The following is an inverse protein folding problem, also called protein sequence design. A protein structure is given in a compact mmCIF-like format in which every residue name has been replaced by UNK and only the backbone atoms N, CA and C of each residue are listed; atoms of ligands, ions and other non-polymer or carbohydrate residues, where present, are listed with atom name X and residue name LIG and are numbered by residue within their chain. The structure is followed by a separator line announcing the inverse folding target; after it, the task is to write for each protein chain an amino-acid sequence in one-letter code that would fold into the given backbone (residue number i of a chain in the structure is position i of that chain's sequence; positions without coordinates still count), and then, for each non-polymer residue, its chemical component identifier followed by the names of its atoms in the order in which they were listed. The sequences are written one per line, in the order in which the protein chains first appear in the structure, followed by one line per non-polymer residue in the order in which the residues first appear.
data_IF_104291755086
#
_entry.id   IF_104291755086
#
_cell.length_a   1.000
_cell.length_b   1.000
_cell.length_c   1.000
_cell.angle_alpha   90.00
_cell.angle_beta   90.00
_cell.angle_gamma   90.00
#
_symmetry.space_group_name_H-M   'P 1'
#
loop_
_entity.id
_entity.type
_entity.pdbx_description
1 polymer ?
#
# COMPACT_ATOMS: atom_id res chain seq x y z
N UNK A 1 67.56 11.25 -25.73
CA UNK A 1 66.35 11.70 -25.27
C UNK A 1 64.96 10.13 -24.90
N UNK A 2 64.78 10.47 -23.83
CA UNK A 2 64.01 9.18 -22.65
C UNK A 2 62.82 9.64 -23.13
N UNK A 3 61.96 8.27 -23.43
CA UNK A 3 60.09 8.58 -23.61
C UNK A 3 59.43 8.67 -22.75
N UNK A 4 58.86 9.53 -22.36
CA UNK A 4 57.70 9.39 -21.00
C UNK A 4 56.28 8.91 -21.87
N UNK A 5 56.39 7.48 -21.17
CA UNK A 5 55.28 7.28 -21.30
C UNK A 5 54.17 7.55 -20.42
N UNK A 6 53.25 7.90 -20.23
CA UNK A 6 52.02 8.65 -19.97
C UNK A 6 51.16 7.58 -19.84
N UNK A 7 50.97 6.47 -18.56
CA UNK A 7 49.52 5.78 -18.27
C UNK A 7 48.64 6.63 -17.63
N UNK A 8 47.76 6.70 -18.77
CA UNK A 8 46.44 7.00 -18.38
C UNK A 8 45.77 5.88 -17.83
N UNK A 9 45.42 5.99 -16.11
CA UNK A 9 45.07 4.91 -15.50
C UNK A 9 43.00 5.51 -15.72
N UNK A 10 42.34 4.92 -16.31
CA UNK A 10 41.11 5.05 -16.59
C UNK A 10 40.63 4.23 -14.92
N UNK A 11 40.14 5.10 -14.05
CA UNK A 11 39.07 4.89 -12.82
C UNK A 11 37.86 4.80 -13.45
N UNK A 12 37.28 3.58 -13.82
CA UNK A 12 35.89 3.29 -13.70
C UNK A 12 35.51 2.65 -12.76
N UNK A 13 34.98 4.28 -12.50
CA UNK A 13 33.69 4.50 -10.89
C UNK A 13 32.65 3.45 -11.45
N UNK A 14 32.80 2.48 -11.31
CA UNK A 14 31.96 1.45 -10.98
C UNK A 14 30.32 2.53 -10.22
N UNK A 15 29.97 2.64 -10.64
CA UNK A 15 28.09 3.68 -10.21
C UNK A 15 27.70 2.43 -10.06
N UNK A 16 27.33 1.58 -9.03
CA UNK A 16 27.01 0.60 -8.37
C UNK A 16 25.05 0.90 -8.67
N UNK A 17 24.66 0.44 -9.84
CA UNK A 17 23.69 0.01 -10.12
C UNK A 17 22.21 0.09 -8.61
N UNK A 18 21.76 1.13 -8.81
CA UNK A 18 20.86 0.77 -7.82
C UNK A 18 19.67 -0.50 -7.45
N UNK A 19 19.94 -1.34 -6.66
CA UNK A 19 19.15 -2.87 -6.79
C UNK A 19 17.96 -2.78 -7.04
N UNK A 20 17.19 -3.69 -8.10
CA UNK A 20 15.55 -3.73 -8.27
C UNK A 20 15.15 -3.68 -7.27
N UNK A 21 14.34 -2.47 -6.66
CA UNK A 21 13.15 -3.02 -5.71
C UNK A 21 11.99 -3.50 -5.86
N UNK A 22 11.44 -3.69 -4.59
CA UNK A 22 9.76 -4.59 -5.06
C UNK A 22 9.33 -4.05 -3.91
N UNK A 23 8.60 -2.79 -4.32
CA UNK A 23 7.57 -1.93 -4.17
C UNK A 23 6.25 -2.80 -3.74
N UNK A 24 5.60 -2.58 -2.62
CA UNK A 24 4.20 -2.31 -2.48
C UNK A 24 3.58 -1.42 -1.76
N UNK A 25 2.19 -1.47 -2.24
CA UNK A 25 0.83 -0.22 -1.95
C UNK A 25 -0.25 -0.96 -1.50
N UNK A 26 -0.87 -0.42 -0.53
CA UNK A 26 -2.17 -0.71 -0.20
C UNK A 26 -3.09 -0.18 -1.33
N UNK A 27 -4.31 -0.49 -1.39
CA UNK A 27 -5.39 0.00 -1.88
C UNK A 27 -5.95 1.41 -1.75
N UNK A 28 -6.81 0.87 -0.85
CA UNK A 28 -7.96 1.58 -0.10
C UNK A 28 -7.29 2.43 0.59
N UNK A 29 -7.39 4.23 0.54
CA UNK A 29 -7.03 5.25 1.11
C UNK A 29 -5.38 5.44 0.68
N UNK A 30 -4.58 4.70 -0.23
CA UNK A 30 -3.90 4.97 -0.57
C UNK A 30 -3.42 4.75 -2.25
N UNK A 31 -3.84 3.69 -2.85
CA UNK A 31 -3.78 4.22 -4.19
C UNK A 31 -5.16 4.95 -4.79
N UNK A 32 -5.70 4.36 -4.06
CA UNK A 32 -7.76 4.86 -4.55
C UNK A 32 -8.22 5.48 -3.21
N UNK A 33 -8.68 6.87 -3.16
CA UNK A 33 -9.96 7.28 -2.67
C UNK A 33 -11.01 6.71 -2.81
N UNK A 34 -11.12 5.85 -1.85
CA UNK A 34 -12.56 4.65 -2.05
C UNK A 34 -13.50 4.63 -1.38
N UNK A 35 -13.82 6.03 -0.57
CA UNK A 35 -14.24 6.26 0.57
C UNK A 35 -16.18 6.40 -0.27
N UNK A 36 -16.60 6.69 -1.28
CA UNK A 36 -17.63 6.52 -2.03
C UNK A 36 -17.95 5.37 -2.49
N UNK A 37 -17.76 4.74 -3.30
CA UNK A 37 -17.83 3.32 -2.98
C UNK A 37 -18.27 2.67 -2.21
N UNK A 38 -17.49 2.63 -0.77
CA UNK A 38 -18.41 2.25 0.40
C UNK A 38 -19.81 3.03 0.80
N UNK A 39 -19.52 3.82 1.00
CA UNK A 39 -20.87 4.92 0.70
C UNK A 39 -22.51 4.51 -0.32
N UNK A 40 -21.82 4.56 -1.60
CA UNK A 40 -22.35 3.92 -2.52
C UNK A 40 -23.15 2.62 -2.24
N UNK A 41 -22.59 1.66 -1.42
CA UNK A 41 -23.29 0.35 -1.22
C UNK A 41 -24.08 0.04 -0.81
N UNK A 42 -25.57 -0.67 -1.65
CA UNK A 42 -26.70 -0.76 -1.51
C UNK A 42 -26.91 -1.37 0.03
N UNK A 43 -28.09 -1.11 0.51
CA UNK A 43 -28.53 -1.20 2.12
C UNK A 43 -28.42 -2.90 2.55
N UNK A 44 -29.48 -3.72 1.04
CA UNK A 44 -28.82 -5.08 1.13
C UNK A 44 -27.64 -5.71 0.56
N UNK A 45 -26.76 -4.89 0.87
CA UNK A 45 -25.24 -5.55 0.44
C UNK A 45 -23.91 -5.27 1.60
N UNK A 46 -25.23 -4.51 2.64
CA UNK A 46 -24.19 -3.73 3.72
C UNK A 46 -23.80 -4.71 4.89
N UNK A 47 -24.60 -5.43 5.16
CA UNK A 47 -24.50 -6.60 6.30
C UNK A 47 -24.79 -8.14 5.70
N UNK A 48 -23.83 -9.00 5.75
CA UNK A 48 -22.80 -8.72 5.41
C UNK A 48 -22.25 -8.02 4.06
N UNK A 49 -20.98 -7.16 4.09
CA UNK A 49 -20.52 -6.17 3.06
C UNK A 49 -19.95 -7.13 2.08
N UNK A 50 -21.16 -6.30 1.01
CA UNK A 50 -20.60 -7.45 -0.12
C UNK A 50 -19.00 -6.89 -1.14
N UNK A 51 -18.45 -7.19 -0.70
CA UNK A 51 -16.88 -6.95 -1.78
C UNK A 51 -17.00 -6.93 -3.16
N UNK A 52 -17.31 -8.17 -3.11
CA UNK A 52 -17.98 -8.46 -4.98
C UNK A 52 -18.26 -6.96 -5.51
N UNK A 53 -19.69 -6.75 -5.01
CA UNK A 53 -19.86 -4.95 -5.32
C UNK A 53 -18.96 -3.67 -5.36
N UNK A 54 -18.37 -4.01 -4.55
CA UNK A 54 -17.11 -3.06 -4.13
C UNK A 54 -16.28 -3.04 -4.92
N UNK A 55 -15.57 -4.17 -5.31
CA UNK A 55 -14.70 -4.35 -6.42
C UNK A 55 -14.98 -4.14 -8.04
N UNK A 56 -16.19 -4.28 -8.31
CA UNK A 56 -16.68 -4.28 -9.37
C UNK A 56 -17.22 -3.06 -9.99
N UNK A 57 -17.26 -1.42 -8.74
CA UNK A 57 -18.26 -0.60 -8.82
C UNK A 57 -17.01 0.77 -8.41
N UNK A 58 -15.80 -0.11 -8.32
CA UNK A 58 -14.63 1.29 -7.94
C UNK A 58 -14.17 2.28 -9.07
N UNK A 59 -14.60 1.63 -10.41
CA UNK A 59 -14.42 2.79 -11.74
C UNK A 59 -15.56 3.69 -11.70
N UNK A 60 -16.42 3.69 -11.00
CA UNK A 60 -17.74 4.19 -10.86
C UNK A 60 -17.92 5.32 -9.79
N UNK A 61 -17.05 5.11 -9.02
CA UNK A 61 -17.11 5.84 -6.94
C UNK A 61 -15.38 6.20 -6.77
N UNK A 62 -14.79 5.50 -6.96
CA UNK A 62 -13.20 5.70 -6.67
C UNK A 62 -12.05 6.63 -7.47
N UNK A 63 -11.42 7.27 -6.86
CA UNK A 63 -10.90 8.57 -7.57
C UNK A 63 -9.48 8.02 -7.16
N UNK A 64 -8.35 8.13 -8.51
CA UNK A 64 -7.09 8.20 -7.98
C UNK A 64 -6.45 9.33 -7.00
N UNK A 65 -5.62 8.52 -5.98
CA UNK A 65 -4.59 9.23 -5.38
C UNK A 65 -3.57 9.85 -5.99
N UNK A 66 -3.19 11.18 -6.63
CA UNK A 66 -1.68 11.61 -7.50
C UNK A 66 -0.63 11.18 -7.04
N UNK A 67 -0.04 11.69 -5.33
CA UNK A 67 0.89 11.42 -5.42
C UNK A 67 1.48 9.99 -5.15
N UNK A 68 0.61 8.93 -4.73
CA UNK A 68 0.63 7.87 -5.34
C UNK A 68 1.20 6.91 -6.20
N UNK A 69 -0.23 7.53 -7.37
CA UNK A 69 0.14 7.06 -8.60
C UNK A 69 1.16 7.32 -9.33
N UNK A 70 1.85 8.63 -8.97
CA UNK A 70 2.70 9.04 -9.47
C UNK A 70 4.55 8.53 -8.89
N UNK A 71 4.51 7.83 -7.82
CA UNK A 71 5.14 6.80 -7.31
C UNK A 71 5.12 5.64 -8.06
N UNK A 72 3.95 5.52 -8.10
CA UNK A 72 3.97 4.02 -8.50
C UNK A 72 4.23 4.14 -10.11
N UNK A 73 4.26 5.53 -10.83
CA UNK A 73 5.02 5.10 -11.85
C UNK A 73 6.70 5.45 -12.06
N UNK A 74 7.04 6.09 -11.03
CA UNK A 74 8.18 6.63 -10.49
C UNK A 74 8.98 5.32 -10.79
N UNK A 75 8.48 4.57 -9.51
CA UNK A 75 9.31 3.18 -9.61
C UNK A 75 8.97 2.10 -10.95
N UNK A 76 8.27 1.88 -11.68
CA UNK A 76 7.87 1.45 -12.73
C UNK A 76 9.41 1.95 -13.86
N UNK A 77 9.13 3.03 -14.16
CA UNK A 77 9.99 3.99 -15.01
C UNK A 77 11.40 3.17 -14.63
N UNK A 78 11.67 3.48 -13.54
CA UNK A 78 13.00 3.08 -12.79
C UNK A 78 13.23 1.46 -13.27
N UNK A 79 12.81 0.48 -13.76
CA UNK A 79 12.67 -1.39 -13.38
C UNK A 79 12.53 -1.66 -12.66
N UNK A 80 11.67 -0.80 -11.19
CA UNK A 80 11.37 -1.91 -10.14
C UNK A 80 10.02 -2.64 -9.97
N UNK A 81 9.87 -3.24 -9.16
CA UNK A 81 9.01 -4.51 -9.54
C UNK A 81 7.81 -3.42 -8.30
N UNK A 82 6.38 -3.16 -8.83
CA UNK A 82 5.48 -2.97 -8.14
C UNK A 82 4.52 -3.78 -8.11
N UNK A 83 4.21 -3.86 -6.64
CA UNK A 83 2.67 -4.73 -6.44
C UNK A 83 1.70 -4.01 -5.22
N UNK A 84 0.47 -4.53 -5.24
CA UNK A 84 -0.69 -4.12 -5.42
C UNK A 84 -1.77 -4.81 -3.75
N UNK A 85 -1.50 -4.45 -2.41
CA UNK A 85 -2.04 -5.72 -1.76
C UNK A 85 -3.24 -4.90 -0.71
N UNK A 86 -4.57 -5.39 -0.85
CA UNK A 86 -5.29 -5.36 -0.18
C UNK A 86 -6.33 -5.85 0.83
N UNK A 87 -6.86 -5.15 1.92
CA UNK A 87 -7.40 -6.07 2.98
C UNK A 87 -8.96 -6.66 2.36
N UNK A 88 -9.07 -6.29 1.17
CA UNK A 88 -11.17 -6.86 0.87
C UNK A 88 -10.79 -8.35 0.40
N UNK A 89 -11.77 -9.04 0.27
CA UNK A 89 -11.60 -10.07 0.10
C UNK A 89 -11.82 -10.43 -1.22
N UNK A 90 -11.26 -11.20 -1.97
CA UNK A 90 -11.07 -11.27 -3.59
C UNK A 90 -12.24 -11.53 -4.72
N UNK A 91 -13.86 -11.23 -4.01
CA UNK A 91 -14.96 -11.44 -5.57
C UNK A 91 -14.76 -10.28 -6.09
N UNK A 92 -15.01 -10.89 -7.49
CA UNK A 92 -14.68 -9.93 -8.67
C UNK A 92 -13.06 -8.81 -8.67
N UNK A 93 -12.65 -9.53 -7.86
CA UNK A 93 -11.00 -8.70 -8.29
C UNK A 93 -10.32 -8.63 -9.15
N UNK A 94 -10.87 -9.41 -10.47
CA UNK A 94 -10.14 -9.01 -12.14
C UNK A 94 -10.64 -7.65 -12.11
N UNK A 95 -11.77 -7.13 -12.03
CA UNK A 95 -12.49 -6.15 -12.19
C UNK A 95 -11.83 -5.08 -12.01
N UNK A 96 -11.72 -4.77 -10.48
CA UNK A 96 -10.69 -4.21 -9.71
C UNK A 96 -9.52 -4.08 -10.43
N UNK A 97 -8.74 -5.37 -11.01
CA UNK A 97 -7.66 -5.38 -11.34
C UNK A 97 -7.01 -4.67 -12.79
N UNK A 98 -8.47 -4.60 -13.37
CA UNK A 98 -8.93 -3.62 -14.76
C UNK A 98 -8.70 -2.58 -14.66
N UNK A 99 -9.58 -2.21 -13.49
CA UNK A 99 -9.53 -0.44 -12.99
C UNK A 99 -8.47 -0.09 -13.04
N UNK A 100 -7.42 -0.16 -11.94
CA UNK A 100 -6.27 -0.17 -11.71
C UNK A 100 -5.33 -0.59 -13.14
N UNK A 101 -5.31 -1.08 -13.60
CA UNK A 101 -4.67 -1.35 -14.80
C UNK A 101 -4.53 -0.34 -16.06
N UNK A 102 -6.03 0.02 -16.15
CA UNK A 102 -6.63 1.34 -17.19
C UNK A 102 -6.27 2.90 -16.47
N UNK A 103 -6.30 2.66 -14.91
CA UNK A 103 -5.71 3.99 -14.61
C UNK A 103 -4.19 3.81 -14.14
N UNK A 104 -3.42 2.94 -14.33
CA UNK A 104 -2.24 3.23 -14.07
C UNK A 104 -1.40 2.70 -15.34
N UNK A 105 -2.01 2.85 -16.27
CA UNK A 105 -1.33 2.39 -17.34
C UNK A 105 -0.65 1.17 -17.43
N UNK A 106 -1.08 -0.02 -17.02
CA UNK A 106 -0.19 -0.89 -17.07
C UNK A 106 -0.69 -2.19 -16.60
N UNK A 107 -0.76 -3.14 -16.87
CA UNK A 107 -1.27 -4.41 -16.56
C UNK A 107 -0.77 -5.16 -15.09
N UNK A 108 -2.30 -4.94 -14.45
CA UNK A 108 -2.16 -5.55 -13.14
C UNK A 108 -3.26 -6.86 -13.17
N UNK A 109 -2.58 -8.00 -12.86
CA UNK A 109 -3.71 -9.38 -12.56
C UNK A 109 -3.65 -9.41 -11.40
N UNK A 110 -4.41 -10.19 -10.75
CA UNK A 110 -4.44 -10.76 -9.30
C UNK A 110 -3.84 -11.89 -9.51
N UNK A 111 -3.22 -12.11 -8.48
CA UNK A 111 -2.14 -13.21 -7.68
C UNK A 111 -0.96 -13.39 -8.58
N UNK A 112 -0.55 -12.14 -9.27
CA UNK A 112 0.55 -11.66 -10.07
C UNK A 112 1.07 -10.40 -9.39
N UNK A 113 0.80 -9.32 -9.56
CA UNK A 113 1.32 -8.06 -9.06
C UNK A 113 -0.19 -7.22 -8.18
N UNK A 114 -1.20 -8.00 -7.84
CA UNK A 114 -2.33 -7.50 -7.18
C UNK A 114 -2.57 -8.75 -5.95
N UNK A 115 -2.81 -9.09 -5.05
CA UNK A 115 -3.28 -9.68 -3.75
C UNK A 115 -3.83 -9.64 -2.77
N UNK A 116 -4.77 -9.67 -2.71
CA UNK A 116 -6.10 -9.89 -1.62
C UNK A 116 -5.44 -10.63 -0.43
N UNK A 117 -5.50 -9.57 0.52
CA UNK A 117 -4.73 -10.43 1.74
C UNK A 117 -5.42 -11.39 2.40
N UNK A 118 -4.79 -12.86 2.60
CA UNK A 118 -5.51 -13.72 3.20
C UNK A 118 -5.96 -13.35 4.74
N UNK A 119 -6.88 -13.88 5.22
CA UNK A 119 -7.79 -13.64 6.58
C UNK A 119 -7.35 -14.67 7.84
N UNK A 120 -6.71 -14.55 8.55
CA UNK A 120 -6.68 -15.60 10.35
C UNK A 120 -7.92 -15.00 10.95
N UNK A 121 -8.51 -16.14 11.29
CA UNK A 121 -9.77 -16.17 12.64
C UNK A 121 -9.12 -16.15 13.85
N UNK A 122 -9.09 -15.28 14.68
CA UNK A 122 -8.52 -15.23 16.07
C UNK A 122 -9.53 -15.15 17.20
N UNK A 123 -10.04 -15.89 17.96
CA UNK A 123 -10.86 -15.42 19.00
C UNK A 123 -12.17 -15.03 18.22
N UNK A 124 -12.28 -16.05 16.91
CA UNK A 124 -13.70 -15.35 16.48
C UNK A 124 -13.55 -13.83 15.53
N UNK A 125 -12.64 -12.90 15.60
CA UNK A 125 -12.36 -12.09 14.82
C UNK A 125 -11.52 -12.93 13.74
N UNK A 126 -11.82 -12.07 12.43
CA UNK A 126 -11.02 -12.23 11.42
C UNK A 126 -10.16 -11.04 11.03
N UNK A 127 -8.91 -11.21 10.81
CA UNK A 127 -7.87 -10.16 10.80
C UNK A 127 -6.79 -10.80 9.10
N UNK A 128 -6.49 -9.30 8.75
CA UNK A 128 -5.71 -9.53 7.59
C UNK A 128 -4.02 -9.98 7.63
N UNK A 129 -3.35 -10.62 7.31
CA UNK A 129 -2.26 -11.18 7.33
C UNK A 129 -1.12 -10.40 6.33
N UNK A 130 -1.14 -9.58 6.02
CA UNK A 130 -0.49 -8.69 4.96
C UNK A 130 0.89 -8.99 5.44
N UNK A 131 1.58 -9.00 6.59
CA UNK A 131 3.16 -8.94 6.99
C UNK A 131 3.49 -10.43 5.93
N UNK A 132 2.39 -11.34 5.78
CA UNK A 132 2.80 -12.64 5.15
C UNK A 132 3.60 -12.31 4.00
N UNK A 133 2.45 -11.97 3.10
CA UNK A 133 2.28 -11.49 2.03
C UNK A 133 3.53 -10.59 1.25
N UNK A 134 3.81 -9.59 2.22
CA UNK A 134 4.97 -8.66 2.25
C UNK A 134 6.11 -9.66 2.33
N UNK A 135 6.23 -10.46 3.71
CA UNK A 135 7.42 -11.45 3.51
C UNK A 135 7.58 -12.25 1.76
N UNK A 136 6.86 -12.78 1.64
CA UNK A 136 6.50 -14.28 0.69
C UNK A 136 7.31 -13.02 -0.53
N UNK A 137 6.67 -11.76 -1.14
CA UNK A 137 6.54 -10.87 -2.08
C UNK A 137 8.45 -10.29 -1.89
N UNK A 138 9.23 -10.66 -0.68
CA UNK A 138 10.41 -9.69 -0.48
C UNK A 138 10.29 -8.13 -1.03
N UNK A 139 9.14 -7.65 -0.05
CA UNK A 139 9.33 -6.23 -0.25
C UNK A 139 10.03 -5.50 0.07
N UNK A 140 11.16 -4.20 -0.18
CA UNK A 140 11.78 -3.61 0.47
C UNK A 140 11.16 -2.30 1.17
N UNK A 141 9.81 -2.01 0.14
CA UNK A 141 8.95 -0.72 0.96
C UNK A 141 7.38 -1.00 0.37
N UNK A 142 6.81 -0.64 1.29
CA UNK A 142 5.16 -0.51 1.64
C UNK A 142 4.58 0.56 2.13
N UNK A 143 3.66 1.32 1.25
CA UNK A 143 2.92 2.24 1.24
C UNK A 143 1.85 2.24 1.92
N UNK A 144 1.06 2.26 3.02
CA UNK A 144 0.10 2.19 3.04
C UNK A 144 -0.64 3.34 4.20
N UNK A 145 -2.22 3.09 4.64
CA UNK A 145 -2.87 4.42 5.16
C UNK A 145 -2.90 4.05 6.52
N UNK A 146 -3.05 2.59 7.02
CA UNK A 146 -3.48 2.36 7.76
C UNK A 146 -2.61 1.95 9.03
N UNK A 147 -3.00 2.38 10.37
CA UNK A 147 -1.99 1.56 11.43
C UNK A 147 -1.29 0.60 11.56
N UNK A 148 -2.10 -0.11 11.13
CA UNK A 148 -2.02 -1.89 10.76
C UNK A 148 -1.36 -2.40 9.28
N UNK A 149 -1.21 -1.41 8.53
CA UNK A 149 -0.42 -1.83 7.26
C UNK A 149 1.22 -1.29 7.35
N UNK A 150 1.10 -0.25 8.50
CA UNK A 150 2.84 0.31 9.29
C UNK A 150 3.17 -1.15 9.89
N UNK A 151 2.57 -1.89 10.97
CA UNK A 151 2.69 -2.97 11.68
C UNK A 151 2.94 -3.75 10.93
N UNK A 152 2.11 -4.12 10.20
CA UNK A 152 2.46 -5.40 9.01
C UNK A 152 4.08 -5.03 8.19
N UNK A 153 3.93 -3.99 7.65
CA UNK A 153 5.51 -3.61 7.20
C UNK A 153 6.34 -3.41 8.00
N UNK A 154 6.40 -3.29 9.34
CA UNK A 154 8.06 -3.72 9.97
C UNK A 154 7.91 -4.67 10.90
N UNK A 155 6.82 -5.63 11.03
CA UNK A 155 6.59 -7.15 11.45
C UNK A 155 7.17 -7.80 10.36
N UNK A 156 7.18 -7.91 9.39
CA UNK A 156 7.83 -8.00 7.96
C UNK A 156 9.02 -8.12 7.54
N UNK A 157 9.89 -6.82 8.53
CA UNK A 157 10.97 -6.33 8.07
C UNK A 157 11.04 -5.11 7.07
N UNK A 158 10.18 -4.99 6.35
CA UNK A 158 9.76 -4.17 5.29
C UNK A 158 9.73 -2.42 5.49
N UNK A 159 10.74 -1.65 4.88
CA UNK A 159 10.25 0.41 5.14
C UNK A 159 9.11 0.30 5.28
N UNK A 160 8.19 0.77 6.39
CA UNK A 160 7.04 1.22 6.02
C UNK A 160 6.62 2.87 5.95
N UNK A 161 6.48 3.20 4.90
CA UNK A 161 5.62 4.33 4.24
C UNK A 161 4.05 4.88 4.36
N UNK A 162 3.75 6.05 5.18
CA UNK A 162 2.62 6.52 5.61
C UNK A 162 1.84 7.38 4.19
N UNK A 163 0.97 6.86 3.88
CA UNK A 163 -0.02 7.98 3.08
C UNK A 163 -1.18 7.93 4.46
N UNK A 164 -1.00 9.32 4.04
CA UNK A 164 -1.51 10.55 4.66
C UNK A 164 -3.61 9.96 4.12
N UNK A 165 -4.61 9.92 5.29
CA UNK A 165 -6.05 9.48 4.81
C UNK A 165 -6.47 11.33 4.69
N UNK A 166 -7.01 11.04 3.51
CA UNK A 166 -8.09 12.38 2.84
C UNK A 166 -8.62 12.33 4.25
N UNK A 167 -9.32 13.88 5.30
CA UNK A 167 -10.00 14.07 5.95
C UNK A 167 -11.23 13.23 6.37
N UNK A 168 -12.26 13.25 4.78
CA UNK A 168 -13.06 12.65 4.88
C UNK A 168 -13.38 11.11 5.25
N UNK A 169 -12.00 10.49 4.72
CA UNK A 169 -12.22 9.03 5.04
C UNK A 169 -11.96 8.89 6.52
N UNK A 170 -11.26 9.76 7.36
CA UNK A 170 -11.33 9.23 8.38
C UNK A 170 -12.45 9.52 9.67
N UNK A 171 -13.52 10.51 9.01
CA UNK A 171 -14.65 10.68 9.55
C UNK A 171 -15.31 9.39 9.43
N UNK A 172 -15.19 8.32 8.52
CA UNK A 172 -16.13 7.55 7.70
C UNK A 172 -15.76 6.02 8.79
N UNK A 173 -14.14 6.00 8.45
CA UNK A 173 -13.51 4.84 9.00
C UNK A 173 -13.08 4.61 10.09
N UNK A 174 -13.19 5.56 11.03
CA UNK A 174 -12.83 6.09 12.30
C UNK A 174 -11.63 5.48 12.97
N UNK A 175 -11.21 5.01 13.69
CA UNK A 175 -10.06 5.29 14.88
C UNK A 175 -8.63 4.61 14.48
N UNK A 176 -8.73 3.90 12.92
CA UNK A 176 -7.13 3.43 12.68
C UNK A 176 -6.26 3.81 12.00
N UNK A 177 -6.14 5.31 12.53
CA UNK A 177 -5.55 6.29 11.87
C UNK A 177 -4.10 7.22 13.02
N UNK A 178 -3.00 7.53 12.42
CA UNK A 178 -1.87 8.35 13.27
C UNK A 178 -1.98 7.85 14.85
N UNK A 179 -1.54 6.37 15.50
CA UNK A 179 -1.45 6.24 16.68
C UNK A 179 -3.03 5.54 17.33
N UNK A 180 -3.88 5.92 16.63
CA UNK A 180 -5.07 5.91 17.50
C UNK A 180 -5.65 4.21 17.53
N UNK A 181 -4.52 3.35 17.27
CA UNK A 181 -4.13 1.90 17.59
C UNK A 181 -4.52 1.04 18.66
N UNK A 182 -3.98 2.29 19.85
CA UNK A 182 -3.81 2.03 21.42
C UNK A 182 -4.94 2.85 21.81
N UNK A 183 -5.74 2.99 21.30
CA UNK A 183 -7.52 3.29 21.62
C UNK A 183 -8.39 2.54 22.09
N UNK A 184 -8.04 1.18 22.60
CA UNK A 184 -9.12 0.03 22.86
C UNK A 184 -9.06 -1.01 21.47
N UNK A 185 -8.82 -0.55 20.12
CA UNK A 185 -8.39 -1.21 19.55
C UNK A 185 -7.24 -2.26 18.91
N UNK A 186 -6.63 -1.87 19.77
CA UNK A 186 -4.63 -1.78 19.60
C UNK A 186 -4.83 -3.27 19.68
N UNK A 187 -5.58 -3.85 20.44
CA UNK A 187 -5.27 -5.57 20.28
C UNK A 187 -5.46 -6.21 19.25
N UNK A 188 -5.62 -5.79 18.47
CA UNK A 188 -5.44 -6.17 16.94
C UNK A 188 -4.62 -6.95 16.98
N UNK A 189 -5.48 -8.37 16.67
CA UNK A 189 -4.24 -9.67 16.15
C UNK A 189 -4.19 -9.31 14.51
N UNK A 190 -3.17 -10.11 14.12
CA UNK A 190 -1.81 -10.54 14.57
C UNK A 190 -1.09 -9.96 15.32
N UNK A 191 -1.03 -8.57 15.41
CA UNK A 191 -0.24 -8.11 16.45
C UNK A 191 -0.37 -8.32 17.93
N UNK A 192 1.51 -8.59 18.17
CA UNK A 192 1.28 -8.28 19.73
C UNK A 192 1.67 -7.16 20.43
N UNK A 193 1.92 -6.68 21.64
CA UNK A 193 2.75 -5.62 22.05
C UNK A 193 3.57 -5.13 21.62
N UNK A 194 4.37 -6.19 21.25
CA UNK A 194 6.00 -6.17 20.94
C UNK A 194 5.76 -5.08 19.56
N UNK A 195 4.99 -5.80 18.65
CA UNK A 195 4.78 -4.96 17.46
C UNK A 195 4.08 -3.79 17.63
N UNK A 196 3.15 -3.56 18.34
CA UNK A 196 2.97 -2.33 18.62
C UNK A 196 3.87 -1.01 19.21
N UNK A 197 4.80 -1.48 20.02
CA UNK A 197 5.90 -0.77 20.64
C UNK A 197 6.92 -0.18 19.47
N UNK A 198 7.05 -1.42 18.76
CA UNK A 198 8.09 -0.87 18.01
C UNK A 198 7.39 -0.02 16.55
N UNK A 199 5.96 -0.19 16.16
CA UNK A 199 4.90 0.88 15.69
C UNK A 199 5.40 2.41 16.43
N UNK A 200 5.17 2.52 17.30
CA UNK A 200 5.07 3.98 17.98
C UNK A 200 7.05 4.46 18.00
N UNK A 201 7.59 3.26 18.49
CA UNK A 201 8.75 3.81 18.47
C UNK A 201 9.33 4.18 17.12
N UNK A 202 8.97 4.14 15.86
CA UNK A 202 9.69 4.16 14.76
C UNK A 202 8.67 5.54 14.27
N UNK A 203 8.31 5.96 14.77
CA UNK A 203 7.44 7.73 14.50
C UNK A 203 6.84 7.89 12.86
N UNK A 204 6.38 6.48 12.61
CA UNK A 204 5.72 6.59 11.01
C UNK A 204 4.71 7.09 11.14
N UNK A 205 4.23 8.27 10.24
CA UNK A 205 2.81 8.76 10.08
C UNK A 205 2.68 9.90 11.12
N UNK A 206 3.83 10.16 12.44
CA UNK A 206 3.63 11.13 13.13
C UNK A 206 5.05 12.07 12.56
N UNK A 207 5.86 11.52 12.77
CA UNK A 207 7.54 12.28 12.78
C UNK A 207 8.29 11.66 11.48
N UNK A 208 7.65 10.39 10.83
CA UNK A 208 8.51 9.83 9.58
C UNK A 208 8.23 10.18 8.32
N UNK A 209 8.43 9.28 7.25
CA UNK A 209 7.84 9.31 5.85
C UNK A 209 6.36 9.33 6.15
N UNK A 210 5.61 10.61 5.32
CA UNK A 210 4.13 10.54 5.16
C UNK A 210 4.07 11.16 3.71
N UNK A 211 2.98 10.92 2.87
CA UNK A 211 2.44 11.16 1.47
C UNK A 211 0.81 11.74 2.01
N UNK A 212 1.09 13.27 1.81
CA UNK A 212 -0.19 13.76 1.90
C UNK A 212 -0.68 13.45 0.69
N UNK A 213 -2.09 13.27 0.84
CA UNK A 213 -3.08 12.64 -0.17
C UNK A 213 -3.58 13.90 -0.73
N UNK A 214 -3.66 14.08 -2.64
CA UNK A 214 -3.97 14.82 -3.50
C UNK A 214 -4.56 14.29 -4.27
N UNK A 215 -6.39 14.37 -4.20
CA UNK A 215 -7.28 13.63 -4.83
C UNK A 215 -7.25 14.60 -6.27
N UNK A 216 -7.20 13.62 -7.24
CA UNK A 216 -8.06 13.85 -8.65
C UNK A 216 -9.15 14.14 -8.92
N UNK A 217 -9.51 15.40 -9.08
CA UNK A 217 -10.58 16.29 -9.39
C UNK A 217 -11.02 16.58 -11.12
N UNK A 218 -9.99 16.42 -11.42
CA UNK A 218 -9.79 17.08 -12.95
C UNK A 218 -11.03 15.96 -13.97
N UNK A 219 -11.41 16.05 -15.02
CA UNK A 219 -12.37 15.61 -15.97
C UNK A 219 -12.72 14.52 -15.37
N UNK A 220 -14.23 14.20 -14.89
CA UNK A 220 -14.56 12.55 -15.64
C UNK A 220 -14.43 11.99 -16.84
#
# INVERSE_FOLDING_TARGET
MPRIVIYILYLSLAVAQPGILNVGFDVDDTILFSRDVFLGLPDDKRDPVDYGWINSHDKDFSLFITPTVELVDYFRSNGHNVFFLTARPGPQGKILAEFLSNGLGFSIKVNKNMFFSPKETIKGKRYTTKHRLMKRLKLDLFYGDADTDMIAAIKAGVHPVRVVRHETSIVEYGSNYFGNTNKGNSAQTPFTKDDLKLFYNSNVGIFGESIYPIIWTGPK
#
